data_IF_868787804632
#
_entry.id   IF_868787804632
#
_cell.length_a   1.000
_cell.length_b   1.000
_cell.length_c   1.000
_cell.angle_alpha   90.00
_cell.angle_beta   90.00
_cell.angle_gamma   90.00
#
_symmetry.space_group_name_H-M   'P 1'
#
loop_
_entity.id
_entity.type
_entity.pdbx_description
1 polymer ?
#
# COMPACT_ATOMS: atom_id res chain seq x y z
N UNK A 1 -6.31 30.49 -54.32
CA UNK A 1 -5.32 30.47 -53.42
C UNK A 1 -5.60 30.55 -52.44
N UNK A 2 -6.44 29.79 -51.48
CA UNK A 2 -6.67 30.12 -49.41
C UNK A 2 -6.66 28.62 -49.44
N UNK A 3 -5.06 29.26 -48.50
CA UNK A 3 -4.62 28.36 -47.81
C UNK A 3 -5.59 28.31 -46.47
N UNK A 4 -6.13 26.91 -46.21
CA UNK A 4 -7.15 26.80 -44.71
C UNK A 4 -6.37 27.08 -43.72
N UNK A 5 -6.28 28.00 -43.03
CA UNK A 5 -5.88 28.27 -41.59
C UNK A 5 -6.24 26.94 -41.00
N UNK A 6 -4.55 26.50 -40.69
CA UNK A 6 -4.92 25.27 -39.96
C UNK A 6 -5.21 25.69 -38.62
N UNK A 7 -6.60 25.98 -37.95
CA UNK A 7 -7.25 25.79 -36.43
C UNK A 7 -6.31 25.30 -35.60
N UNK A 8 -5.25 25.90 -34.63
CA UNK A 8 -4.89 25.21 -33.38
C UNK A 8 -5.50 24.43 -32.64
N UNK A 9 -5.90 23.34 -33.13
CA UNK A 9 -6.75 21.69 -32.39
C UNK A 9 -5.69 20.89 -31.54
N UNK A 10 -4.45 21.09 -31.74
CA UNK A 10 -3.63 20.54 -30.25
C UNK A 10 -4.42 21.61 -28.99
N UNK A 11 -5.71 21.13 -28.43
CA UNK A 11 -6.27 21.23 -27.43
C UNK A 11 -5.46 20.00 -26.17
N UNK A 12 -3.96 21.02 -25.67
CA UNK A 12 -3.66 20.41 -24.42
C UNK A 12 -4.65 20.88 -23.42
N UNK A 13 -5.36 19.67 -22.12
CA UNK A 13 -6.51 20.51 -21.62
C UNK A 13 -5.60 19.41 -20.24
N UNK A 14 -5.21 20.53 -18.81
CA UNK A 14 -4.72 19.93 -18.21
C UNK A 14 -6.02 20.08 -16.92
N UNK A 15 -6.72 18.11 -16.71
CA UNK A 15 -7.68 18.10 -16.15
C UNK A 15 -7.39 17.32 -14.61
N UNK A 16 -8.60 17.22 -13.75
CA UNK A 16 -8.34 16.67 -12.87
C UNK A 16 -9.12 15.21 -12.23
N UNK A 17 -9.10 14.35 -11.79
CA UNK A 17 -9.67 12.90 -11.91
C UNK A 17 -9.72 12.61 -10.49
N UNK A 18 -10.88 12.64 -9.70
CA UNK A 18 -11.18 12.62 -8.39
C UNK A 18 -11.80 10.90 -8.24
N UNK A 19 -10.68 10.55 -7.49
CA UNK A 19 -11.54 8.54 -7.04
C UNK A 19 -11.54 8.34 -5.43
N UNK A 20 -12.25 7.44 -5.36
CA UNK A 20 -12.76 7.36 -3.86
C UNK A 20 -12.28 5.21 -4.08
N UNK A 21 -12.29 5.07 -2.54
CA UNK A 21 -11.99 3.51 -2.10
C UNK A 21 -12.62 4.13 -0.85
N UNK A 22 -13.58 2.93 -0.61
CA UNK A 22 -14.49 3.03 1.05
C UNK A 22 -13.90 1.58 1.51
N UNK A 23 -13.36 1.04 2.60
CA UNK A 23 -13.20 0.39 3.03
C UNK A 23 -14.28 -0.14 4.62
N UNK A 24 -15.26 0.40 4.31
CA UNK A 24 -16.19 0.36 5.90
C UNK A 24 -15.35 1.20 7.19
N UNK A 25 -16.35 1.31 7.74
CA UNK A 25 -16.01 1.43 9.41
C UNK A 25 -15.23 3.13 9.15
N UNK A 26 -15.48 3.90 8.17
CA UNK A 26 -15.66 5.44 7.98
C UNK A 26 -13.83 5.48 8.03
N UNK A 27 -12.94 4.79 6.95
CA UNK A 27 -12.06 3.97 6.20
C UNK A 27 -12.16 4.43 5.05
N UNK A 28 -11.75 5.66 4.86
CA UNK A 28 -11.98 5.80 2.86
C UNK A 28 -10.62 6.25 2.35
N UNK A 29 -10.14 5.82 1.19
CA UNK A 29 -8.69 6.64 0.58
C UNK A 29 -9.15 7.62 -0.59
N UNK A 30 -9.45 9.15 -0.97
CA UNK A 30 -9.64 9.49 -1.94
C UNK A 30 -8.33 10.61 -2.95
N UNK A 31 -8.59 9.75 -3.85
CA UNK A 31 -6.97 10.91 -4.64
C UNK A 31 -7.67 11.56 -5.91
N UNK A 32 -6.93 12.56 -5.45
CA UNK A 32 -7.30 13.67 -7.07
C UNK A 32 -5.84 13.42 -7.50
N UNK A 33 -6.21 13.34 -9.05
CA UNK A 33 -4.87 13.18 -10.06
C UNK A 33 -5.05 14.03 -11.24
N UNK A 34 -4.06 14.92 -11.23
CA UNK A 34 -4.03 15.71 -12.73
C UNK A 34 -3.67 14.46 -13.62
N UNK A 35 -4.40 15.04 -15.50
CA UNK A 35 -3.88 14.19 -16.05
C UNK A 35 -3.75 15.17 -17.40
N UNK A 36 -2.69 15.46 -18.19
CA UNK A 36 -2.92 16.17 -19.65
C UNK A 36 -3.75 14.90 -20.28
N UNK A 37 -4.57 15.64 -20.54
CA UNK A 37 -5.43 15.14 -21.89
C UNK A 37 -4.84 15.99 -23.44
N UNK A 38 -3.72 15.39 -24.09
CA UNK A 38 -3.06 15.44 -25.13
C UNK A 38 -4.78 14.72 -26.05
N UNK A 39 -5.23 15.53 -26.93
CA UNK A 39 -6.03 14.34 -27.95
C UNK A 39 -5.44 14.15 -29.19
N UNK A 40 -4.56 14.54 -29.38
CA UNK A 40 -3.58 14.14 -30.67
C UNK A 40 -2.92 12.18 -30.43
N UNK A 41 -3.14 12.00 -29.01
CA UNK A 41 -1.99 10.51 -28.61
C UNK A 41 -2.52 9.91 -27.78
N UNK A 42 -4.28 10.00 -27.85
CA UNK A 42 -4.82 8.64 -27.60
C UNK A 42 -4.38 7.34 -28.00
N UNK A 43 -4.16 7.36 -29.52
CA UNK A 43 -3.50 5.93 -30.38
C UNK A 43 -2.27 5.19 -29.88
N UNK A 44 -1.33 6.35 -28.49
CA UNK A 44 -0.07 6.00 -27.89
C UNK A 44 -0.92 4.81 -27.06
N UNK A 45 -2.14 4.66 -26.75
CA UNK A 45 -2.58 3.26 -25.73
C UNK A 45 -2.28 2.17 -26.62
N UNK A 46 -2.59 2.11 -27.93
CA UNK A 46 -2.52 0.90 -28.80
C UNK A 46 -1.63 0.76 -28.98
N UNK A 47 0.06 1.57 -28.64
CA UNK A 47 1.29 0.78 -29.14
C UNK A 47 1.86 -0.04 -28.87
N UNK A 48 1.90 -1.96 -28.84
CA UNK A 48 2.97 -2.50 -28.59
C UNK A 48 3.87 -2.10 -27.29
N UNK A 49 3.68 -2.47 -25.69
CA UNK A 49 4.49 -2.68 -24.64
C UNK A 49 5.56 -3.85 -24.89
N UNK A 50 6.64 -2.97 -24.64
CA UNK A 50 8.16 -3.95 -24.02
C UNK A 50 7.72 -5.38 -23.82
N UNK A 51 8.19 -6.57 -24.44
CA UNK A 51 8.21 -7.55 -23.46
C UNK A 51 9.00 -7.50 -21.90
N UNK A 52 7.94 -8.05 -21.31
CA UNK A 52 9.03 -7.97 -20.09
C UNK A 52 10.61 -8.35 -19.32
N UNK A 53 11.65 -7.27 -19.24
CA UNK A 53 12.71 -7.52 -19.02
C UNK A 53 13.72 -6.98 -20.21
N UNK A 54 13.05 -6.24 -21.46
CA UNK A 54 13.71 -6.21 -22.49
C UNK A 54 13.18 -4.72 -22.57
N UNK A 55 12.89 -3.82 -21.48
CA UNK A 55 13.18 -2.36 -21.53
C UNK A 55 13.63 -1.72 -21.14
N UNK A 56 14.19 -0.92 -21.84
CA UNK A 56 15.76 0.47 -21.55
C UNK A 56 15.76 0.93 -20.68
N UNK A 57 14.41 0.88 -19.86
CA UNK A 57 14.08 2.21 -18.64
C UNK A 57 13.95 0.94 -17.19
N UNK A 58 15.03 0.21 -17.20
CA UNK A 58 14.95 -0.80 -16.02
C UNK A 58 14.80 -0.16 -14.51
N UNK A 59 15.48 0.82 -13.86
CA UNK A 59 15.42 1.77 -13.05
C UNK A 59 14.13 2.14 -12.79
N UNK A 60 13.04 2.82 -13.64
CA UNK A 60 12.16 3.57 -13.83
C UNK A 60 11.29 2.58 -13.23
N UNK A 61 11.13 1.13 -14.15
CA UNK A 61 10.23 -0.35 -13.72
C UNK A 61 10.65 -0.69 -12.39
N UNK A 62 11.39 -0.55 -11.99
CA UNK A 62 11.53 -1.10 -10.13
C UNK A 62 10.57 -0.06 -9.56
N UNK A 63 11.38 1.02 -9.67
CA UNK A 63 10.48 2.48 -8.48
C UNK A 63 9.15 2.22 -8.92
N UNK A 64 8.14 1.86 -9.68
CA UNK A 64 7.35 1.79 -10.24
C UNK A 64 6.52 0.62 -9.54
N UNK A 65 6.95 -0.63 -9.43
CA UNK A 65 6.52 -1.81 -9.08
C UNK A 65 6.38 -1.28 -7.11
N UNK A 66 8.05 -0.83 -6.93
CA UNK A 66 8.00 -0.40 -5.43
C UNK A 66 6.64 0.42 -5.20
N UNK A 67 6.03 1.01 -6.21
CA UNK A 67 4.94 2.09 -5.58
C UNK A 67 3.77 1.27 -5.39
N UNK A 68 3.70 0.58 -6.65
CA UNK A 68 2.59 -0.42 -6.39
C UNK A 68 2.46 -1.67 -5.52
N UNK A 69 3.52 -2.09 -5.07
CA UNK A 69 3.66 -2.98 -4.36
C UNK A 69 3.53 -2.46 -2.99
N UNK A 70 3.71 -0.91 -2.37
CA UNK A 70 3.60 0.03 -1.36
C UNK A 70 1.97 0.22 -1.31
N UNK A 71 1.39 0.75 -2.69
CA UNK A 71 -0.02 0.70 -2.52
C UNK A 71 -0.34 -0.67 -2.20
N UNK A 72 -0.43 -2.12 -2.72
CA UNK A 72 -0.79 -2.85 -2.38
C UNK A 72 -0.92 -3.41 -1.12
N UNK A 73 0.01 -3.04 -0.41
CA UNK A 73 0.58 -3.86 1.24
C UNK A 73 -0.44 -2.58 1.75
N UNK A 74 -0.31 -1.32 1.66
CA UNK A 74 -1.32 -0.67 2.68
C UNK A 74 -3.18 -0.84 2.00
N UNK A 75 -3.31 -1.00 1.17
CA UNK A 75 -4.61 -1.28 0.86
C UNK A 75 -5.00 -2.95 1.27
N UNK A 76 -4.23 -4.03 1.43
CA UNK A 76 -4.61 -5.10 2.05
C UNK A 76 -4.55 -4.85 3.47
N UNK A 77 -3.61 -3.95 4.05
CA UNK A 77 -3.78 -4.31 5.63
C UNK A 77 -5.27 -3.49 5.94
N UNK A 78 -5.75 -2.56 5.58
CA UNK A 78 -7.01 -1.91 5.44
C UNK A 78 -8.22 -2.52 4.86
N UNK A 79 -8.16 -3.54 3.98
CA UNK A 79 -9.01 -4.42 4.05
C UNK A 79 -9.08 -5.74 4.76
N UNK A 80 -8.24 -5.98 5.20
CA UNK A 80 -8.50 -6.83 6.48
C UNK A 80 -8.74 -6.07 8.27
N UNK A 81 -8.86 -4.78 8.39
CA UNK A 81 -8.84 -4.16 9.07
C UNK A 81 -7.56 -4.32 10.32
N UNK A 82 -6.51 -4.19 9.73
CA UNK A 82 -5.23 -4.32 10.85
C UNK A 82 -5.25 -3.36 11.74
N UNK A 83 -4.78 -3.59 12.68
CA UNK A 83 -4.71 -2.59 14.07
C UNK A 83 -3.58 -3.05 15.09
N UNK A 84 -2.66 -4.22 14.63
CA UNK A 84 -1.61 -4.97 15.28
C UNK A 84 -0.72 -5.51 14.24
N UNK A 85 0.92 -4.90 15.11
CA UNK A 85 1.87 -5.24 14.36
C UNK A 85 2.53 -6.23 14.86
N UNK A 86 2.59 -7.42 14.62
CA UNK A 86 3.63 -8.54 14.85
C UNK A 86 5.02 -8.66 14.40
N UNK A 87 6.52 -8.62 15.37
CA UNK A 87 7.94 -8.42 14.82
C UNK A 87 8.22 -9.85 14.72
N UNK A 88 8.98 -10.32 13.99
CA UNK A 88 9.38 -11.89 14.13
C UNK A 88 10.72 -11.78 14.04
N UNK A 89 11.76 -11.88 15.06
CA UNK A 89 13.12 -11.88 14.49
C UNK A 89 13.94 -12.84 14.96
N UNK A 90 15.23 -12.92 14.62
CA UNK A 90 16.22 -13.76 14.72
C UNK A 90 17.23 -13.35 15.98
N UNK A 91 18.07 -14.46 16.72
CA UNK A 91 18.53 -14.19 17.62
C UNK A 91 20.29 -14.00 16.61
N UNK A 92 20.34 -14.83 16.25
CA UNK A 92 21.40 -15.16 15.39
C UNK A 92 21.36 -14.18 14.29
N UNK A 93 22.45 -13.78 12.98
CA UNK A 93 22.49 -12.82 12.25
C UNK A 93 22.23 -13.53 11.04
N UNK A 94 20.76 -13.44 10.66
CA UNK A 94 20.01 -14.64 10.01
C UNK A 94 19.76 -14.06 8.57
N UNK A 95 20.92 -13.95 7.80
CA UNK A 95 20.92 -13.88 6.23
C UNK A 95 19.89 -14.58 5.28
N UNK A 96 19.78 -15.87 5.68
CA UNK A 96 18.94 -16.94 4.18
C UNK A 96 17.88 -16.43 4.33
N UNK A 97 17.10 -15.69 3.26
CA UNK A 97 15.92 -15.35 2.67
C UNK A 97 14.93 -16.83 2.35
N UNK A 98 15.30 -17.66 1.96
CA UNK A 98 14.82 -19.17 1.84
C UNK A 98 14.31 -19.47 3.00
N UNK A 99 14.92 -19.57 3.99
CA UNK A 99 14.79 -19.73 5.11
C UNK A 99 13.89 -18.89 5.49
N UNK A 100 14.31 -17.73 5.83
CA UNK A 100 13.06 -16.64 6.59
C UNK A 100 11.67 -16.76 5.85
N UNK A 101 11.30 -17.73 4.34
CA UNK A 101 10.31 -17.82 3.97
C UNK A 101 9.91 -18.73 4.48
N UNK A 102 10.31 -19.95 4.52
CA UNK A 102 9.79 -21.59 5.22
C UNK A 102 9.79 -21.69 6.80
N UNK A 103 10.34 -20.60 6.79
CA UNK A 103 9.56 -19.92 9.28
C UNK A 103 8.80 -19.53 8.75
N UNK A 104 8.47 -18.51 8.23
CA UNK A 104 6.87 -18.33 7.79
C UNK A 104 6.08 -18.61 7.42
N UNK A 105 6.17 -19.27 6.35
CA UNK A 105 5.33 -20.25 6.01
C UNK A 105 4.99 -21.43 6.90
N UNK A 106 5.74 -21.78 7.74
CA UNK A 106 5.58 -22.73 8.91
C UNK A 106 4.78 -22.43 10.39
N UNK A 107 4.83 -21.09 10.53
CA UNK A 107 4.41 -19.92 11.54
C UNK A 107 2.48 -19.60 11.22
N UNK A 108 2.55 -19.43 9.67
CA UNK A 108 0.83 -19.17 9.23
C UNK A 108 0.78 -20.34 8.98
N UNK A 109 1.05 -21.29 9.24
CA UNK A 109 -0.01 -22.83 8.75
C UNK A 109 -0.30 -23.24 10.14
N UNK A 110 0.73 -23.06 10.87
CA UNK A 110 0.45 -23.82 12.65
C UNK A 110 -0.65 -22.35 13.32
N UNK A 111 -0.83 -21.68 12.78
CA UNK A 111 -1.72 -20.56 12.95
C UNK A 111 -2.92 -20.26 12.68
N UNK A 112 -3.09 -20.96 11.54
CA UNK A 112 -3.94 -21.01 10.29
C UNK A 112 -4.97 -22.69 11.03
N UNK A 113 -4.09 -22.93 11.78
CA UNK A 113 -5.26 -24.32 12.53
C UNK A 113 -5.78 -24.31 13.30
N UNK A 114 -5.62 -22.79 14.67
CA UNK A 114 -6.35 -22.78 15.47
C UNK A 114 -7.18 -21.17 15.68
N UNK A 115 -6.91 -20.53 14.69
CA UNK A 115 -7.57 -18.84 14.15
C UNK A 115 -7.44 -18.48 12.81
N UNK A 116 -8.61 -18.22 12.47
CA UNK A 116 -8.44 -17.26 11.42
C UNK A 116 -7.22 -15.93 11.42
N UNK A 117 -6.40 -16.59 10.43
CA UNK A 117 -5.18 -15.51 10.41
C UNK A 117 -4.89 -14.75 9.55
N UNK A 118 -5.34 -13.84 9.19
CA UNK A 118 -5.28 -12.61 8.08
C UNK A 118 -4.38 -11.92 8.50
N UNK A 119 -3.81 -12.09 7.36
CA UNK A 119 -1.99 -10.92 7.54
C UNK A 119 -1.46 -10.38 6.68
N UNK A 120 -1.02 -9.23 6.27
CA UNK A 120 0.00 -8.70 5.24
C UNK A 120 1.25 -8.61 6.05
N UNK A 121 2.35 -9.60 5.28
CA UNK A 121 3.47 -9.44 6.05
C UNK A 121 4.94 -8.90 4.88
N UNK A 122 5.73 -8.16 5.61
CA UNK A 122 6.95 -7.35 4.66
C UNK A 122 8.26 -7.82 5.48
N UNK A 123 9.34 -8.41 4.49
CA UNK A 123 10.16 -8.69 5.18
C UNK A 123 11.30 -7.54 5.11
N UNK A 124 12.36 -7.33 6.08
CA UNK A 124 13.09 -6.03 6.43
C UNK A 124 14.77 -6.67 6.57
N UNK A 125 15.45 -5.85 6.32
CA UNK A 125 17.18 -6.32 6.91
C UNK A 125 16.93 -5.51 8.71
N UNK A 126 17.87 -5.97 9.46
CA UNK A 126 18.11 -4.76 10.28
C UNK A 126 19.39 -4.18 10.29
N UNK A 127 19.45 -3.25 10.56
CA UNK A 127 20.93 -3.08 11.14
C UNK A 127 22.49 -3.67 10.37
N UNK A 128 22.10 -4.66 11.38
CA UNK A 128 23.11 -6.31 11.65
C UNK A 128 22.98 -6.83 10.23
N UNK A 129 22.69 -6.48 9.22
CA UNK A 129 21.96 -7.18 8.51
C UNK A 129 21.09 -8.80 8.42
N UNK A 130 20.58 -8.97 9.50
CA UNK A 130 19.55 -9.99 9.71
C UNK A 130 18.35 -10.18 9.00
N UNK A 131 17.67 -10.80 8.37
CA UNK A 131 16.13 -10.64 8.36
C UNK A 131 15.32 -10.75 9.48
N UNK A 132 14.11 -9.50 9.32
CA UNK A 132 13.18 -10.01 10.25
C UNK A 132 11.73 -10.06 9.48
N UNK A 133 10.63 -9.95 10.14
CA UNK A 133 9.44 -9.75 9.32
C UNK A 133 8.78 -9.08 10.23
N UNK A 134 7.52 -8.06 9.83
CA UNK A 134 6.61 -7.40 10.20
C UNK A 134 5.34 -7.71 9.44
N UNK A 135 4.09 -7.79 10.45
CA UNK A 135 3.31 -8.49 10.02
C UNK A 135 2.04 -7.93 10.44
N UNK A 136 1.60 -7.02 9.41
CA UNK A 136 0.30 -6.74 10.33
C UNK A 136 -0.85 -7.32 10.25
N UNK A 137 -1.56 -7.33 11.31
CA UNK A 137 -2.91 -8.34 11.36
C UNK A 137 -3.78 -7.71 12.34
N UNK A 138 -5.29 -8.55 11.95
CA UNK A 138 -6.58 -7.93 13.06
C UNK A 138 -6.57 -8.20 13.95
N UNK A 139 -6.94 -7.64 15.58
CA UNK A 139 -6.98 -7.77 16.65
C UNK A 139 -5.86 -8.43 17.39
N UNK A 140 -6.83 -8.80 18.65
CA UNK A 140 -5.51 -9.15 20.12
C UNK A 140 -4.91 -10.76 19.33
N UNK A 141 -3.60 -10.63 19.64
CA UNK A 141 -2.88 -11.94 19.16
C UNK A 141 -2.48 -12.75 20.95
N UNK A 142 -2.29 -13.94 20.65
CA UNK A 142 -2.08 -14.29 22.07
C UNK A 142 -0.28 -14.32 21.87
N UNK A 143 0.54 -13.54 22.55
CA UNK A 143 1.68 -13.80 22.48
C UNK A 143 2.36 -14.71 22.90
N UNK A 144 1.88 -15.70 23.63
CA UNK A 144 2.61 -17.10 24.46
C UNK A 144 2.23 -17.74 23.72
N UNK A 145 0.92 -18.08 22.96
CA UNK A 145 0.82 -18.95 21.54
C UNK A 145 1.74 -18.55 20.79
N UNK A 146 2.15 -16.92 20.27
CA UNK A 146 2.57 -16.73 18.51
C UNK A 146 4.23 -16.99 19.80
N UNK A 147 5.03 -16.75 20.34
CA UNK A 147 5.84 -16.46 20.97
C UNK A 147 6.75 -18.18 20.85
N UNK A 148 5.49 -19.72 21.56
CA UNK A 148 5.71 -20.79 21.50
C UNK A 148 5.50 -21.52 20.24
N UNK A 149 4.90 -20.81 19.12
CA UNK A 149 4.89 -21.22 17.56
C UNK A 149 6.19 -20.86 17.18
N UNK A 150 6.45 -19.39 17.35
CA UNK A 150 7.71 -19.27 16.49
C UNK A 150 9.13 -19.55 17.03
N UNK A 151 9.37 -19.96 18.28
CA UNK A 151 10.74 -21.09 19.22
C UNK A 151 10.42 -22.39 18.66
N UNK A 152 8.97 -23.09 18.19
CA UNK A 152 8.53 -23.98 17.78
C UNK A 152 9.09 -24.36 16.36
N UNK A 153 9.69 -23.45 16.18
CA UNK A 153 10.21 -23.13 14.43
C UNK A 153 12.15 -22.60 14.35
N UNK A 154 12.37 -21.71 14.78
CA UNK A 154 13.34 -21.46 14.59
C UNK A 154 14.58 -21.74 15.74
N UNK A 155 14.01 -22.71 16.83
CA UNK A 155 14.70 -23.38 18.17
C UNK A 155 14.44 -22.29 19.28
N UNK A 156 14.57 -23.32 20.34
CA UNK A 156 14.14 -22.52 21.83
C UNK A 156 14.57 -20.91 22.28
N UNK A 157 15.85 -21.33 22.13
CA UNK A 157 16.92 -19.93 22.58
C UNK A 157 17.09 -18.94 21.27
N UNK A 158 16.42 -19.16 19.99
CA UNK A 158 16.62 -17.91 18.90
C UNK A 158 15.33 -17.40 18.74
N UNK A 159 15.46 -16.08 18.24
CA UNK A 159 14.14 -15.18 17.85
C UNK A 159 13.32 -14.27 19.09
N UNK A 160 12.62 -13.96 18.42
CA UNK A 160 11.67 -13.00 19.54
C UNK A 160 10.48 -12.90 18.27
N UNK A 161 9.35 -12.66 19.64
CA UNK A 161 8.31 -12.31 18.87
C UNK A 161 7.34 -10.99 19.83
N UNK A 162 7.49 -9.87 19.20
CA UNK A 162 6.88 -8.64 19.74
C UNK A 162 5.46 -8.49 18.70
N UNK A 163 4.53 -8.01 19.51
CA UNK A 163 3.27 -7.80 19.45
C UNK A 163 2.39 -6.49 19.85
N UNK A 164 2.36 -5.72 19.09
CA UNK A 164 2.33 -4.13 19.53
C UNK A 164 1.44 -3.31 18.42
N UNK A 165 0.52 -1.98 19.35
CA UNK A 165 0.04 -1.32 18.19
C UNK A 165 0.67 -0.12 18.55
N UNK A 166 1.85 -0.15 17.18
CA UNK A 166 2.41 1.14 17.35
C UNK A 166 1.95 2.90 17.33
N UNK A 167 1.08 2.91 17.16
CA UNK A 167 0.23 3.67 17.92
C UNK A 167 -0.44 3.98 19.12
N UNK A 168 -0.45 3.39 20.00
CA UNK A 168 -1.25 2.93 20.95
C UNK A 168 -2.08 3.61 20.88
N UNK A 169 -3.19 3.90 20.39
CA UNK A 169 -4.60 4.86 20.11
C UNK A 169 -5.29 3.68 18.86
N UNK A 170 -6.33 3.59 19.40
CA UNK A 170 -7.54 3.18 18.49
C UNK A 170 -7.94 3.74 17.10
N UNK A 171 -8.17 2.80 16.15
CA UNK A 171 -8.88 3.71 14.87
C UNK A 171 -7.81 4.61 13.81
N UNK A 172 -6.49 4.10 13.92
CA UNK A 172 -5.40 4.30 13.62
C UNK A 172 -5.00 3.70 12.29
N UNK A 173 -5.76 2.74 11.70
CA UNK A 173 -5.33 1.86 11.06
C UNK A 173 -4.72 2.27 9.64
N UNK A 174 -5.40 3.31 9.55
CA UNK A 174 -4.84 4.31 7.92
C UNK A 174 -3.26 4.58 8.32
N UNK A 175 -2.47 4.92 9.83
CA UNK A 175 -1.27 4.96 10.08
C UNK A 175 -0.44 3.89 10.16
N UNK A 176 -0.79 2.89 10.66
CA UNK A 176 -0.67 1.30 10.05
C UNK A 176 -0.71 0.25 8.64
N UNK A 177 -1.19 0.97 7.83
CA UNK A 177 -0.98 0.55 6.76
C UNK A 177 0.26 1.71 6.19
N UNK A 178 -0.02 2.25 6.05
CA UNK A 178 1.52 3.60 5.60
C UNK A 178 2.77 3.29 6.61
N UNK A 179 2.65 2.72 7.70
CA UNK A 179 3.69 2.24 7.97
C UNK A 179 4.13 0.88 8.18
N UNK A 180 3.37 0.46 8.13
CA UNK A 180 4.06 -1.37 6.86
C UNK A 180 4.81 -1.14 5.92
N UNK A 181 4.18 0.03 4.80
CA UNK A 181 4.36 0.44 3.34
C UNK A 181 5.86 1.23 3.74
N UNK A 182 6.49 1.44 5.11
CA UNK A 182 7.66 2.34 5.14
C UNK A 182 8.92 0.75 4.89
N UNK A 183 8.58 -0.17 5.51
CA UNK A 183 9.55 -1.20 5.83
C UNK A 183 9.95 -1.56 4.52
N UNK A 184 8.73 -1.76 3.53
CA UNK A 184 8.75 -2.47 2.46
C UNK A 184 10.03 -1.54 1.18
N UNK A 185 10.03 -0.77 1.84
CA UNK A 185 11.12 0.63 0.70
C UNK A 185 12.51 0.54 1.24
N UNK A 186 12.72 0.27 2.60
CA UNK A 186 14.02 0.14 2.95
C UNK A 186 15.28 -0.75 2.37
N UNK A 187 15.12 -1.52 1.80
CA UNK A 187 15.81 -2.93 1.11
C UNK A 187 15.37 -2.82 -0.36
N UNK A 188 14.65 -1.93 -0.99
CA UNK A 188 13.93 -1.78 -2.36
C UNK A 188 14.89 -1.92 -3.48
N UNK A 189 16.21 -1.25 -3.20
CA UNK A 189 17.50 -1.44 -4.49
C UNK A 189 18.08 -2.62 -4.26
N UNK A 190 17.80 -3.87 -2.96
CA UNK A 190 18.15 -4.77 -3.67
C UNK A 190 17.93 -5.82 -4.00
N UNK A 191 16.37 -5.76 -3.91
CA UNK A 191 15.94 -6.49 -4.63
C UNK A 191 15.81 -6.94 -6.37
N UNK A 192 16.47 -8.40 -6.12
CA UNK A 192 16.41 -9.27 -7.63
C UNK A 192 14.72 -9.30 -8.70
N UNK A 193 14.94 -8.71 -9.50
CA UNK A 193 14.02 -9.00 -10.62
C UNK A 193 12.80 -10.83 -10.32
N UNK A 194 12.20 -9.89 -10.08
CA UNK A 194 10.88 -11.29 -9.39
C UNK A 194 10.68 -11.70 -8.52
N UNK A 195 10.87 -11.16 -7.43
CA UNK A 195 11.34 -11.63 -5.67
C UNK A 195 9.91 -10.77 -4.94
N UNK A 196 9.33 -12.44 -4.58
CA UNK A 196 8.06 -11.51 -3.85
C UNK A 196 8.30 -10.45 -2.84
N UNK A 197 7.68 -9.48 -2.76
CA UNK A 197 8.44 -8.19 -1.74
C UNK A 197 7.60 -8.25 -0.52
N UNK A 198 6.38 -8.94 -0.57
CA UNK A 198 5.40 -8.85 1.17
C UNK A 198 4.76 -10.43 0.67
N UNK A 199 4.31 -10.78 1.74
CA UNK A 199 3.04 -12.03 1.49
C UNK A 199 1.76 -11.45 1.98
N UNK A 200 0.82 -12.24 1.84
CA UNK A 200 -0.52 -11.88 2.18
C UNK A 200 -1.29 -12.97 2.52
N UNK A 201 -2.55 -12.94 2.96
CA UNK A 201 -3.89 -14.00 2.99
C UNK A 201 -3.88 -14.08 1.90
N UNK A 202 -4.41 -15.67 1.21
CA UNK A 202 -5.33 -15.20 0.05
C UNK A 202 -6.98 -15.31 0.44
N UNK A 203 -7.56 -14.73 -0.97
CA UNK A 203 -8.71 -14.07 -0.72
C UNK A 203 -9.36 -12.68 0.12
N UNK A 204 -8.07 -12.10 0.46
CA UNK A 204 -8.33 -10.69 1.00
C UNK A 204 -9.05 -9.76 -0.62
N UNK A 205 -9.93 -9.64 -0.52
CA UNK A 205 -10.76 -8.29 -0.95
C UNK A 205 -10.64 -7.05 -0.85
N UNK A 206 -9.74 -6.41 -1.93
CA UNK A 206 -9.71 -4.97 -1.40
C UNK A 206 -10.83 -4.64 -2.34
N UNK A 207 -11.39 -3.68 -1.71
CA UNK A 207 -12.40 -2.77 -2.29
C UNK A 207 -12.04 -2.18 -3.81
N UNK A 208 -13.03 -2.07 -4.37
CA UNK A 208 -12.92 -1.32 -6.35
C UNK A 208 -12.42 0.42 -5.77
N UNK A 209 -11.70 0.73 -6.48
CA UNK A 209 -11.58 2.15 -7.13
C UNK A 209 -12.60 2.98 -7.74
N UNK A 210 -13.73 3.59 -7.68
CA UNK A 210 -14.88 4.31 -7.84
C UNK A 210 -14.40 5.84 -8.63
N UNK A 211 -14.74 6.28 -9.47
CA UNK A 211 -14.85 7.72 -10.06
C UNK A 211 -15.62 8.34 -9.07
N UNK A 212 -15.25 9.67 -8.43
CA UNK A 212 -16.04 10.43 -7.75
C UNK A 212 -16.39 11.68 -9.09
N UNK A 213 -15.26 12.31 -9.04
CA UNK A 213 -15.56 13.81 -10.00
C UNK A 213 -14.68 14.10 -11.05
N UNK A 214 -14.83 14.66 -12.13
CA UNK A 214 -14.00 15.04 -13.41
C UNK A 214 -13.78 16.74 -13.63
N UNK A 215 -12.92 16.97 -13.16
CA UNK A 215 -12.78 18.64 -13.18
C UNK A 215 -12.32 18.98 -14.46
N UNK A 216 -12.65 19.32 -15.62
CA UNK A 216 -12.31 19.58 -16.53
C UNK A 216 -11.30 20.98 -17.22
N UNK A 217 -10.64 21.53 -15.97
CA UNK A 217 -9.91 22.52 -16.23
C UNK A 217 -8.49 22.08 -14.90
N UNK A 218 -7.77 23.16 -14.91
CA UNK A 218 -6.82 23.01 -13.58
C UNK A 218 -6.55 23.97 -12.88
N UNK A 219 -7.95 22.88 -12.03
CA UNK A 219 -7.89 23.91 -10.32
C UNK A 219 -7.58 22.64 -9.42
N UNK A 220 -6.53 22.81 -8.80
CA UNK A 220 -5.82 21.97 -7.91
C UNK A 220 -6.87 22.35 -6.35
N UNK A 221 -7.12 23.29 -6.18
CA UNK A 221 -7.66 23.87 -5.06
C UNK A 221 -9.19 22.99 -5.13
N UNK A 222 -10.38 23.18 -6.14
CA UNK A 222 -11.19 22.37 -6.16
C UNK A 222 -11.28 20.83 -6.03
N UNK A 223 -10.54 20.58 -6.60
CA UNK A 223 -10.19 18.73 -6.87
C UNK A 223 -10.07 18.70 -5.29
N UNK A 224 -9.03 18.95 -4.51
CA UNK A 224 -8.46 18.81 -3.27
C UNK A 224 -10.07 18.80 -2.17
N UNK A 225 -10.85 20.34 -2.23
CA UNK A 225 -11.95 20.41 -1.42
C UNK A 225 -12.75 19.19 -2.25
N UNK A 226 -13.01 18.81 -3.11
CA UNK A 226 -13.99 17.63 -3.28
C UNK A 226 -13.50 16.64 -3.23
N UNK A 227 -12.20 16.69 -2.77
CA UNK A 227 -11.61 15.34 -1.94
C UNK A 227 -11.89 14.81 -0.94
N UNK A 228 -12.04 16.21 0.13
CA UNK A 228 -12.85 16.15 1.56
C UNK A 228 -14.02 16.35 1.43
N UNK A 229 -14.78 17.31 0.67
CA UNK A 229 -16.11 16.61 0.89
C UNK A 229 -16.62 15.27 0.56
N UNK A 230 -15.87 14.57 -0.59
CA UNK A 230 -16.68 12.82 -0.68
C UNK A 230 -16.31 12.67 0.77
N UNK A 231 -15.04 12.49 1.28
CA UNK A 231 -15.37 11.56 2.31
C UNK A 231 -16.07 12.00 3.20
N UNK A 232 -16.74 13.33 3.52
CA UNK A 232 -17.26 13.95 4.71
C UNK A 232 -18.91 13.19 4.11
N UNK A 233 -18.93 13.03 2.74
CA UNK A 233 -20.34 12.54 2.02
C UNK A 233 -20.89 11.26 2.71
N UNK A 234 -19.29 10.34 2.68
CA UNK A 234 -19.46 8.89 3.07
C UNK A 234 -19.61 8.79 5.09
N UNK A 235 -19.68 9.72 5.13
CA UNK A 235 -19.53 9.65 6.97
C UNK A 235 -18.38 9.07 7.15
N UNK A 236 -17.33 9.52 6.19
CA UNK A 236 -15.66 9.36 7.07
C UNK A 236 -15.33 10.48 7.96
N UNK A 237 -14.82 10.01 9.07
CA UNK A 237 -14.27 11.47 9.98
C UNK A 237 -12.96 12.12 8.99
N UNK A 238 -13.00 13.37 9.05
CA UNK A 238 -11.86 14.33 8.69
C UNK A 238 -10.58 14.40 9.77
N UNK A 239 -11.29 14.25 11.27
CA UNK A 239 -10.01 14.41 12.23
C UNK A 239 -9.14 12.92 12.42
N UNK A 240 -8.01 13.00 12.37
CA UNK A 240 -6.53 12.68 12.44
C UNK A 240 -6.35 12.14 10.97
N UNK A 241 -7.08 12.64 10.04
CA UNK A 241 -7.08 12.15 8.46
C UNK A 241 -5.53 12.20 8.22
N UNK A 242 -4.67 11.55 6.97
CA UNK A 242 -3.46 11.97 6.18
C UNK A 242 -3.84 12.53 5.44
N UNK A 243 -3.26 13.39 5.12
CA UNK A 243 -2.90 14.03 3.54
C UNK A 243 -1.36 14.03 3.19
N UNK A 244 -1.55 14.06 1.61
CA UNK A 244 -0.54 13.71 1.01
C UNK A 244 -0.78 14.93 -0.63
N UNK A 245 0.29 16.16 -0.70
CA UNK A 245 0.28 17.06 -1.60
C UNK A 245 1.32 17.23 -2.21
N UNK A 246 1.39 17.19 -3.50
CA UNK A 246 2.52 17.61 -4.68
C UNK A 246 1.77 18.15 -5.71
N UNK A 247 2.34 19.66 -5.71
CA UNK A 247 1.43 20.33 -7.34
C UNK A 247 2.28 19.88 -8.37
N UNK A 248 3.02 19.37 -8.01
CA UNK A 248 4.41 19.06 -9.18
C UNK A 248 3.90 18.19 -10.20
N UNK A 249 3.82 17.14 -9.30
CA UNK A 249 3.32 15.60 -10.00
C UNK A 249 1.66 15.73 -9.68
N UNK A 250 1.00 16.68 -9.62
CA UNK A 250 -0.65 17.03 -9.89
C UNK A 250 -0.83 16.06 -9.09
N UNK A 251 -1.35 15.68 -7.00
CA UNK A 251 -1.42 14.47 -7.06
C UNK A 251 -1.88 14.92 -5.25
N UNK A 252 -2.99 14.39 -5.23
CA UNK A 252 -3.69 14.88 -3.93
C UNK A 252 -3.94 13.39 -3.49
N UNK A 253 -3.86 13.01 -2.14
CA UNK A 253 -4.06 12.02 -1.52
C UNK A 253 -4.78 12.15 0.21
N UNK A 254 -6.07 11.54 0.24
CA UNK A 254 -6.31 11.62 1.32
C UNK A 254 -6.40 10.32 1.80
N UNK A 255 -6.72 10.01 3.63
CA UNK A 255 -7.44 8.85 3.42
C UNK A 255 -7.57 9.05 5.27
N UNK A 256 -8.93 8.77 5.56
CA UNK A 256 -9.29 9.35 6.64
C UNK A 256 -9.30 7.69 7.83
N UNK A 257 -9.61 8.37 9.27
CA UNK A 257 -9.21 7.25 10.07
C UNK A 257 -10.85 6.11 10.23
N UNK A 258 -10.81 5.42 11.54
CA UNK A 258 -11.86 4.56 11.52
C UNK A 258 -12.96 5.50 11.99
N UNK A 259 -14.01 5.75 12.09
CA UNK A 259 -15.30 5.98 13.12
C UNK A 259 -15.04 5.41 14.51
N UNK A 260 -14.89 5.98 15.76
CA UNK A 260 -15.19 5.80 16.86
C UNK A 260 -16.31 4.92 17.06
N UNK A 261 -16.74 4.89 16.71
CA UNK A 261 -18.36 4.00 17.39
C UNK A 261 -18.76 2.84 16.26
N UNK A 262 -17.79 2.17 15.94
CA UNK A 262 -17.81 0.75 15.00
C UNK A 262 -17.52 0.03 15.95
#
# INVERSE_FOLDING_TARGET
>A
MQEPILGNDAAFRREWLIRGRNFGDGQVEVTATRFDRYMGAQQLHTLPKAKRGESENSENNQMAAAKRAKQQVRLRCKAIAADRMITLTYRENMQDRSRLKRDFDALRRRLGKFQDFQYVAVSERQKRGAWHLHIAVKGRQNYRVLRSVWRSIVGADNGNVDVRNPFRQKGLRHKLAAYLGKYLTKDFAEHKMNEKRYWTSRGITVPERHPIDHILSDDAPRAIVLAFEAARQVGASLDQCQVFWNQDLGCFWLATRENVHG
#
